data_IF_388725895109
#
_entry.id   IF_388725895109
#
_cell.length_a   1.000
_cell.length_b   1.000
_cell.length_c   1.000
_cell.angle_alpha   90.00
_cell.angle_beta   90.00
_cell.angle_gamma   90.00
#
_symmetry.space_group_name_H-M   'P 1'
#
loop_
_entity.id
_entity.type
_entity.pdbx_description
1 polymer ?
#
# COMPACT_ATOMS: atom_id res chain seq x y z
N UNK A 1 22.01 -10.38 13.55
CA UNK A 1 21.65 -9.49 12.91
C UNK A 1 22.33 -8.54 13.04
N UNK A 2 23.53 -8.10 11.97
CA UNK A 2 24.32 -6.93 11.72
C UNK A 2 23.91 -5.61 11.95
N UNK A 3 23.87 -4.45 12.54
CA UNK A 3 23.19 -3.30 12.37
C UNK A 3 23.06 -2.55 11.41
N UNK A 4 24.79 -2.75 10.61
CA UNK A 4 25.10 -2.58 9.65
C UNK A 4 24.00 -2.82 8.30
N UNK A 5 23.71 -3.87 8.47
CA UNK A 5 22.85 -4.36 7.35
C UNK A 5 21.29 -3.77 7.16
N UNK A 6 20.85 -3.35 8.39
CA UNK A 6 19.48 -3.00 9.00
C UNK A 6 19.67 -0.98 7.94
N UNK A 7 21.17 -0.41 8.62
CA UNK A 7 21.10 0.74 7.88
C UNK A 7 21.01 0.64 5.92
N UNK A 8 22.06 -0.43 5.58
CA UNK A 8 21.65 -0.89 4.32
C UNK A 8 20.66 -1.04 3.59
N UNK A 9 19.89 -1.59 4.12
CA UNK A 9 18.11 -2.30 3.63
C UNK A 9 17.43 -0.91 3.92
N UNK A 10 17.15 -0.23 4.84
CA UNK A 10 17.12 1.51 4.74
C UNK A 10 17.12 2.41 3.64
N UNK A 11 18.48 2.33 3.10
CA UNK A 11 18.98 3.08 1.78
C UNK A 11 18.26 2.47 0.65
N UNK A 12 18.31 1.12 0.68
CA UNK A 12 17.84 0.66 -0.64
C UNK A 12 16.67 0.50 -0.54
N UNK A 13 15.44 0.67 0.18
CA UNK A 13 14.21 0.68 0.29
C UNK A 13 13.62 2.06 0.34
N UNK A 14 14.44 2.96 0.73
CA UNK A 14 13.82 4.57 0.52
C UNK A 14 14.38 5.37 -1.15
N UNK A 15 15.52 4.71 -1.97
CA UNK A 15 15.53 5.11 -2.87
C UNK A 15 14.70 4.70 -4.19
N UNK A 16 13.88 4.15 -4.22
CA UNK A 16 13.25 3.72 -5.13
C UNK A 16 11.98 4.18 -5.00
N UNK A 17 11.21 4.53 -5.97
CA UNK A 17 9.87 5.05 -6.02
C UNK A 17 8.94 3.88 -6.17
N UNK A 18 8.80 3.05 -6.90
CA UNK A 18 8.25 1.65 -7.37
C UNK A 18 8.83 0.46 -5.71
N UNK A 19 9.59 0.59 -4.79
CA UNK A 19 9.72 0.10 -4.01
C UNK A 19 11.34 -1.13 -4.75
N UNK A 20 11.37 -2.28 -3.96
CA UNK A 20 12.41 -3.23 -3.75
C UNK A 20 11.81 -4.75 -4.01
N UNK A 21 12.54 -5.70 -4.98
CA UNK A 21 11.87 -7.00 -4.78
C UNK A 21 12.47 -7.71 -3.00
N UNK A 22 12.29 -8.52 -2.90
CA UNK A 22 12.77 -8.91 -1.95
C UNK A 22 14.08 -9.74 -2.50
N UNK A 23 13.77 -10.61 -3.64
CA UNK A 23 15.14 -11.28 -4.22
C UNK A 23 16.52 -9.99 -4.79
N UNK A 24 15.97 -9.11 -5.10
CA UNK A 24 16.52 -7.88 -5.35
C UNK A 24 17.53 -7.57 -3.82
N UNK A 25 16.58 -7.27 -3.01
CA UNK A 25 17.18 -6.98 -2.04
C UNK A 25 18.14 -8.02 -1.22
N UNK A 26 17.69 -8.69 -1.13
CA UNK A 26 18.51 -10.25 -0.32
C UNK A 26 20.08 -10.20 -1.72
N UNK A 27 20.20 -9.97 -2.67
CA UNK A 27 21.30 -10.12 -3.73
C UNK A 27 22.12 -8.89 -3.11
N UNK A 28 22.03 -7.64 -3.02
CA UNK A 28 22.45 -6.23 -2.50
C UNK A 28 22.82 -6.75 -1.01
N UNK A 29 22.06 -7.04 0.08
CA UNK A 29 21.82 -7.54 1.59
C UNK A 29 23.36 -8.26 1.48
N UNK A 30 23.35 -9.32 0.87
CA UNK A 30 24.16 -10.02 0.94
C UNK A 30 23.60 -11.68 2.15
N UNK A 31 22.03 -11.65 2.23
CA UNK A 31 20.97 -12.34 3.67
C UNK A 31 21.00 -13.06 2.88
N UNK A 32 19.97 -14.26 3.52
CA UNK A 32 18.87 -15.09 2.44
C UNK A 32 17.59 -14.58 1.92
N UNK A 33 17.26 -14.95 0.94
CA UNK A 33 15.80 -14.51 0.49
C UNK A 33 15.19 -14.39 1.32
N UNK A 34 14.78 -15.59 2.39
CA UNK A 34 13.34 -15.25 3.25
C UNK A 34 14.25 -14.12 4.30
N UNK A 35 14.95 -13.77 4.64
CA UNK A 35 16.10 -12.98 6.05
C UNK A 35 15.18 -11.32 5.28
N UNK A 36 15.60 -11.19 3.46
CA UNK A 36 15.28 -9.85 3.27
C UNK A 36 13.61 -9.46 3.08
N UNK A 37 12.89 -10.74 2.67
CA UNK A 37 11.62 -10.57 2.41
C UNK A 37 10.97 -10.22 4.28
N UNK A 38 11.76 -10.41 5.91
CA UNK A 38 11.08 -10.24 6.92
C UNK A 38 11.79 -8.85 6.93
N UNK A 39 13.02 -8.52 6.85
CA UNK A 39 13.43 -7.13 6.82
C UNK A 39 12.22 -6.01 5.86
N UNK A 40 12.06 -6.69 4.84
CA UNK A 40 11.25 -5.65 3.76
C UNK A 40 9.80 -5.37 4.91
N UNK A 41 9.35 -6.52 5.19
CA UNK A 41 8.14 -6.43 5.71
C UNK A 41 8.22 -5.84 7.28
N UNK A 42 9.00 -6.27 8.09
CA UNK A 42 9.28 -5.01 8.82
C UNK A 42 9.37 -3.36 8.56
N UNK A 43 10.71 -3.01 7.86
CA UNK A 43 10.10 -1.41 7.22
C UNK A 43 9.08 -1.14 6.69
N UNK A 44 8.54 -1.86 6.32
CA UNK A 44 6.64 -1.63 5.40
C UNK A 44 6.03 -1.33 6.74
N UNK A 45 6.32 -2.15 7.93
CA UNK A 45 5.04 -2.03 8.70
C UNK A 45 5.18 -0.90 9.64
N UNK A 46 6.88 -0.18 10.08
CA UNK A 46 6.80 0.72 10.26
C UNK A 46 6.49 2.06 9.66
N UNK A 47 6.34 1.71 8.36
CA UNK A 47 6.16 3.12 7.51
C UNK A 47 5.26 2.99 7.94
N UNK A 48 3.88 2.01 7.51
CA UNK A 48 2.85 2.28 7.47
C UNK A 48 2.00 2.67 8.85
N UNK A 49 2.87 2.25 10.05
CA UNK A 49 2.16 3.13 11.20
C UNK A 49 2.61 4.21 11.35
N UNK A 50 4.11 4.55 10.88
CA UNK A 50 4.28 5.97 10.71
C UNK A 50 2.98 6.79 10.19
N UNK A 51 2.38 6.51 9.52
CA UNK A 51 1.85 7.42 8.36
C UNK A 51 0.17 7.34 8.71
N UNK A 52 -0.45 6.17 9.58
CA UNK A 52 -1.38 6.20 10.00
C UNK A 52 -1.73 6.74 11.13
N UNK A 53 -1.09 7.50 11.88
CA UNK A 53 -1.12 8.58 12.52
C UNK A 53 -1.41 10.48 11.82
N UNK A 54 -1.25 10.20 10.69
CA UNK A 54 -1.60 11.56 10.01
C UNK A 54 -2.70 11.43 9.37
N UNK A 55 -3.49 12.07 9.05
CA UNK A 55 -4.76 12.68 8.63
C UNK A 55 -4.34 13.17 7.40
N UNK A 56 -5.34 13.07 6.38
CA UNK A 56 -5.47 13.30 4.87
C UNK A 56 -6.35 15.11 5.17
N UNK A 57 -5.50 16.18 4.37
CA UNK A 57 -5.87 17.01 4.58
C UNK A 57 -6.07 18.29 3.66
N UNK A 58 -7.01 19.13 3.24
CA UNK A 58 -7.23 19.83 2.12
C UNK A 58 -8.11 19.19 0.93
N UNK A 59 -7.66 19.07 -0.73
CA UNK A 59 -8.79 18.43 -1.29
C UNK A 59 -8.66 17.38 -1.71
N UNK A 60 -9.42 16.31 -1.20
CA UNK A 60 -9.44 15.11 -1.12
C UNK A 60 -10.18 14.25 -2.00
N UNK A 61 -9.29 13.66 -2.86
CA UNK A 61 -9.97 12.78 -4.08
C UNK A 61 -10.18 11.11 -3.40
N UNK A 62 -11.80 10.62 -3.69
CA UNK A 62 -11.90 9.57 -3.48
C UNK A 62 -11.71 8.60 -4.55
N UNK A 63 -11.36 7.72 -4.74
CA UNK A 63 -11.47 6.62 -5.92
C UNK A 63 -11.93 5.05 -5.48
N UNK A 64 -12.96 4.52 -5.83
CA UNK A 64 -13.24 3.04 -5.87
C UNK A 64 -12.50 2.24 -6.49
N UNK A 65 -11.36 1.36 -5.70
CA UNK A 65 -10.38 0.38 -6.63
C UNK A 65 -10.98 -0.65 -5.75
N UNK A 66 -10.83 -2.02 -6.71
CA UNK A 66 -10.77 -3.38 -6.42
C UNK A 66 -9.42 -4.20 -6.66
N UNK A 67 -8.75 -4.49 -5.14
CA UNK A 67 -7.62 -5.63 -5.40
C UNK A 67 -7.89 -7.19 -5.79
N UNK A 68 -7.26 -7.89 -6.37
CA UNK A 68 -7.46 -9.20 -7.33
C UNK A 68 -8.81 -9.55 -7.58
N UNK A 69 -9.11 -11.03 -8.66
CA UNK A 69 -9.96 -11.02 -9.43
C UNK A 69 -9.76 -12.34 -10.75
N UNK A 70 -8.65 -13.31 -10.03
CA UNK A 70 -7.97 -14.14 -10.94
C UNK A 70 -8.68 -15.36 -10.35
N UNK A 71 -10.04 -15.79 -10.69
CA UNK A 71 -10.90 -17.10 -11.17
C UNK A 71 -11.28 -16.94 -12.46
N UNK A 72 -10.68 -17.71 -13.53
CA UNK A 72 -11.44 -18.10 -14.28
C UNK A 72 -12.81 -18.72 -14.42
N UNK A 73 -13.52 -17.73 -14.80
CA UNK A 73 -14.92 -18.27 -15.09
C UNK A 73 -16.07 -17.60 -14.54
N UNK A 74 -15.61 -16.34 -14.15
CA UNK A 74 -16.74 -15.56 -13.75
C UNK A 74 -17.07 -14.18 -14.14
N UNK A 75 -18.45 -13.44 -14.25
CA UNK A 75 -19.06 -12.44 -15.12
C UNK A 75 -17.80 -11.32 -14.89
N UNK A 76 -17.78 -10.63 -15.58
CA UNK A 76 -16.77 -9.37 -15.72
C UNK A 76 -17.50 -8.06 -15.08
N UNK A 77 -17.71 -7.84 -13.79
CA UNK A 77 -18.30 -6.88 -13.71
C UNK A 77 -17.33 -6.05 -12.56
N UNK A 78 -18.33 -5.14 -12.00
CA UNK A 78 -18.30 -4.15 -10.55
C UNK A 78 -19.00 -5.34 -9.86
N UNK A 79 -18.21 -5.74 -8.46
CA UNK A 79 -18.50 -6.53 -7.79
C UNK A 79 -18.88 -8.60 -7.86
N UNK A 80 -17.71 -8.63 -8.91
CA UNK A 80 -17.37 -10.54 -8.90
C UNK A 80 -17.03 -10.92 -7.81
N UNK A 81 -17.56 -11.88 -7.51
CA UNK A 81 -17.07 -13.02 -6.37
C UNK A 81 -15.62 -13.15 -6.41
N UNK A 82 -15.24 -12.41 -5.32
CA UNK A 82 -13.34 -12.61 -5.44
C UNK A 82 -12.68 -11.22 -5.33
N UNK A 83 -13.51 -9.86 -5.80
CA UNK A 83 -12.64 -8.83 -5.79
C UNK A 83 -12.78 -8.39 -4.46
N UNK A 84 -11.50 -7.85 -3.93
CA UNK A 84 -11.29 -7.24 -2.66
C UNK A 84 -11.83 -5.80 -2.63
N UNK A 85 -12.49 -4.90 -2.68
CA UNK A 85 -12.40 -3.78 -2.74
C UNK A 85 -12.26 -2.79 -1.78
N UNK A 86 -11.46 -1.99 -2.45
CA UNK A 86 -10.56 -0.79 -1.34
C UNK A 86 -10.68 0.54 -1.88
N UNK A 87 -11.08 1.53 -1.05
CA UNK A 87 -11.21 2.95 -0.88
C UNK A 87 -10.34 3.66 -1.18
N UNK A 88 -9.15 4.04 -2.55
CA UNK A 88 -8.09 5.15 -2.03
C UNK A 88 -8.66 6.14 -1.85
N UNK A 89 -8.16 7.10 -0.75
CA UNK A 89 -8.18 8.71 -0.82
C UNK A 89 -6.69 9.17 -1.07
N UNK A 90 -6.71 9.97 -1.87
CA UNK A 90 -5.61 10.84 -2.11
C UNK A 90 -6.10 12.67 -1.92
N UNK A 91 -4.71 12.85 -1.07
CA UNK A 91 -4.77 14.36 -0.60
C UNK A 91 -4.06 15.34 -2.02
N UNK A 92 -4.72 15.94 -2.45
CA UNK A 92 -4.15 16.90 -3.70
C UNK A 92 -3.62 18.30 -3.15
N UNK A 93 -2.20 18.34 -4.28
CA UNK A 93 -2.10 20.34 -3.74
C UNK A 93 -3.32 20.99 -5.22
N UNK A 94 -3.75 22.45 -4.80
CA UNK A 94 -4.62 23.33 -5.71
C UNK A 94 -4.12 22.79 -7.23
N UNK A 95 -3.22 22.51 -7.45
CA UNK A 95 -2.62 22.20 -8.54
C UNK A 95 -2.54 20.64 -8.98
N UNK A 96 -3.93 19.87 -8.27
CA UNK A 96 -3.80 18.52 -8.71
C UNK A 96 -3.02 17.48 -8.28
N UNK A 97 -1.56 18.20 -7.95
CA UNK A 97 -0.55 16.88 -7.47
C UNK A 97 -0.40 16.33 -6.32
N UNK A 98 -0.63 14.88 -6.41
CA UNK A 98 -0.61 14.20 -5.11
C UNK A 98 -0.03 14.48 -4.02
N UNK A 99 0.16 14.18 -2.81
CA UNK A 99 0.68 14.44 -1.34
C UNK A 99 0.74 13.77 -0.50
N UNK A 100 -0.70 12.62 -0.07
CA UNK A 100 -0.93 11.65 0.49
C UNK A 100 -1.94 10.71 -0.24
N UNK A 101 -1.33 9.48 0.28
CA UNK A 101 -2.67 8.32 -0.43
C UNK A 101 -2.84 7.59 0.73
N UNK A 102 -4.31 7.46 1.34
CA UNK A 102 -4.65 6.26 2.31
C UNK A 102 -5.38 5.14 1.29
N UNK A 103 -5.53 4.16 1.88
CA UNK A 103 -6.15 3.05 1.04
C UNK A 103 -6.54 2.34 2.33
N UNK A 104 -8.33 1.92 2.55
CA UNK A 104 -9.34 1.22 3.68
C UNK A 104 -9.82 0.44 2.89
N UNK A 105 -10.26 -0.43 3.15
CA UNK A 105 -11.18 -1.51 2.99
C UNK A 105 -12.27 -0.69 3.58
N UNK A 106 -13.47 -0.64 2.37
CA UNK A 106 -15.04 -0.50 2.23
C UNK A 106 -15.37 -0.95 3.77
N UNK A 107 -16.20 -0.38 4.66
CA UNK A 107 -16.70 -1.53 5.51
C UNK A 107 -18.05 -2.39 5.11
N UNK A 108 -17.61 -3.67 5.20
CA UNK A 108 -18.47 -4.70 4.45
C UNK A 108 -19.87 -4.41 4.83
N UNK A 109 -20.69 -4.51 3.55
CA UNK A 109 -22.13 -4.04 3.30
C UNK A 109 -23.17 -4.27 3.87
N UNK A 110 -22.92 -3.47 5.09
CA UNK A 110 -23.97 -3.79 6.33
C UNK A 110 -24.06 -2.09 7.01
N UNK A 111 -23.39 -1.22 6.58
CA UNK A 111 -23.20 -0.30 7.77
C UNK A 111 -22.82 1.43 6.90
N UNK A 112 -23.58 1.70 5.86
CA UNK A 112 -23.40 2.99 5.82
C UNK A 112 -24.56 3.55 4.67
N UNK A 113 -25.46 4.14 5.66
CA UNK A 113 -26.72 5.25 5.14
C UNK A 113 -26.13 6.39 5.31
N UNK A 114 -25.71 7.24 3.68
CA UNK A 114 -25.12 8.76 3.70
C UNK A 114 -25.06 8.92 2.94
N UNK A 115 -25.98 10.09 1.58
CA UNK A 115 -25.51 10.43 0.61
C UNK A 115 -24.28 11.02 0.03
N UNK A 116 -24.10 10.84 -0.72
CA UNK A 116 -22.26 11.74 -1.19
C UNK A 116 -23.22 12.04 -2.52
N UNK A 117 -22.96 13.60 -2.73
CA UNK A 117 -23.46 14.42 -3.83
C UNK A 117 -21.84 14.33 -4.40
#
# INVERSE_FOLDING_TARGET
MALRIWFRAIYHVTQTKQGISSIELDRRLGVSQSTAWTIKHKLGQMMLERDAGRLLAGRIELDDAYLGGERSGGKRSRGSRGKTPFLAAVDTTPEGKPLRLKRTHPPSAASVSGEVR
#
